data_IF_626846113720
#
_entry.id   IF_626846113720
#
_cell.length_a   1.000
_cell.length_b   1.000
_cell.length_c   1.000
_cell.angle_alpha   90.00
_cell.angle_beta   90.00
_cell.angle_gamma   90.00
#
_symmetry.space_group_name_H-M   'P 1'
#
loop_
_entity.id
_entity.type
_entity.pdbx_description
1 polymer ?
#
# COMPACT_ATOMS: atom_id res chain seq x y z
N UNK A 1 -0.01 -5.67 16.71
CA UNK A 1 0.44 -7.15 16.18
C UNK A 1 0.36 -7.76 17.61
N UNK A 2 0.96 -7.85 18.71
CA UNK A 2 1.26 -8.63 19.80
C UNK A 2 -0.21 -8.87 20.70
N UNK A 3 -1.19 -7.80 20.46
CA UNK A 3 -2.12 -8.11 21.63
C UNK A 3 -3.63 -8.80 20.79
N UNK A 4 -3.27 -8.99 19.33
CA UNK A 4 -3.90 -9.87 18.79
C UNK A 4 -3.27 -11.14 19.23
N UNK A 5 -2.30 -11.51 18.83
CA UNK A 5 -1.56 -12.85 19.50
C UNK A 5 -1.50 -13.07 20.82
N UNK A 6 -1.79 -12.20 21.63
CA UNK A 6 -1.58 -12.45 23.00
C UNK A 6 -3.51 -12.82 23.17
N UNK A 7 -4.29 -12.46 22.43
CA UNK A 7 -5.77 -12.89 22.35
C UNK A 7 -6.37 -13.91 21.45
N UNK A 8 -5.05 -14.86 20.88
CA UNK A 8 -4.91 -16.33 20.35
C UNK A 8 -5.08 -15.89 18.85
N UNK A 9 -5.45 -15.11 18.75
CA UNK A 9 -5.15 -15.14 17.01
C UNK A 9 -3.75 -16.08 16.18
N UNK A 10 -3.83 -16.18 15.48
CA UNK A 10 -2.17 -16.25 14.44
C UNK A 10 -1.91 -15.20 13.45
N UNK A 11 -1.28 -14.18 13.87
CA UNK A 11 -0.63 -12.81 13.28
C UNK A 11 0.28 -13.42 11.91
N UNK A 12 -0.20 -12.50 11.33
CA UNK A 12 0.51 -12.17 10.24
C UNK A 12 0.61 -11.11 9.34
N UNK A 13 2.04 -10.96 8.89
CA UNK A 13 2.26 -9.70 8.22
C UNK A 13 2.84 -9.77 6.79
N UNK A 14 2.36 -8.96 5.90
CA UNK A 14 2.99 -8.65 4.17
C UNK A 14 3.22 -7.61 3.64
N UNK A 15 4.71 -7.17 3.75
CA UNK A 15 5.00 -5.92 3.35
C UNK A 15 5.68 -6.06 1.79
N UNK A 16 5.49 -4.91 1.45
CA UNK A 16 6.14 -4.64 0.16
C UNK A 16 6.36 -3.17 -0.11
N UNK A 17 7.00 -2.86 1.21
CA UNK A 17 7.63 -1.90 1.97
C UNK A 17 9.41 -2.69 2.42
N UNK A 18 10.60 -1.83 1.93
CA UNK A 18 11.68 -2.50 2.20
C UNK A 18 11.71 -1.86 3.87
N UNK A 19 11.33 -2.57 5.10
CA UNK A 19 11.18 -2.60 6.58
C UNK A 19 12.55 -2.77 7.29
N UNK A 20 13.55 -2.96 6.89
CA UNK A 20 14.98 -3.46 7.19
C UNK A 20 15.58 -2.43 8.32
N UNK A 21 15.51 -0.99 7.67
CA UNK A 21 15.61 0.23 8.78
C UNK A 21 14.89 0.32 9.52
N UNK A 22 13.20 0.50 9.57
CA UNK A 22 12.43 1.53 9.52
C UNK A 22 11.98 0.49 11.38
N UNK A 23 11.70 1.41 12.32
CA UNK A 23 10.99 1.04 13.62
C UNK A 23 9.43 0.12 12.93
N UNK A 24 9.13 0.67 12.36
CA UNK A 24 8.04 0.22 11.79
C UNK A 24 8.18 -1.83 11.80
N UNK A 25 9.00 -1.81 10.96
CA UNK A 25 9.87 -3.29 10.61
C UNK A 25 10.25 -3.87 11.96
N UNK A 26 10.67 -3.68 13.44
CA UNK A 26 10.51 -4.10 14.15
C UNK A 26 9.32 -4.97 15.27
N UNK A 27 8.27 -4.07 14.91
CA UNK A 27 6.74 -4.21 15.23
C UNK A 27 5.97 -5.42 14.67
N UNK A 28 6.52 -5.03 13.07
CA UNK A 28 6.04 -6.33 12.24
C UNK A 28 6.63 -8.02 12.70
N UNK A 29 7.67 -7.77 13.09
CA UNK A 29 8.66 -8.99 13.63
C UNK A 29 8.36 -9.60 14.47
N UNK A 30 7.18 -9.05 15.54
CA UNK A 30 6.78 -9.67 16.49
C UNK A 30 5.17 -10.89 15.97
N UNK A 31 5.12 -10.70 14.48
CA UNK A 31 3.80 -11.24 14.05
C UNK A 31 4.91 -12.99 13.87
N UNK A 32 3.87 -13.58 14.15
CA UNK A 32 4.30 -15.42 13.99
C UNK A 32 4.39 -15.56 12.46
N UNK A 33 4.03 -14.63 11.59
CA UNK A 33 4.52 -14.62 10.00
C UNK A 33 5.17 -13.38 9.97
N UNK A 34 5.95 -13.25 9.31
CA UNK A 34 6.63 -11.86 8.94
C UNK A 34 6.96 -12.40 6.96
N UNK A 35 6.11 -11.72 6.36
CA UNK A 35 6.68 -11.72 4.88
C UNK A 35 6.97 -10.27 4.58
N UNK A 36 8.51 -9.92 3.63
CA UNK A 36 8.84 -8.89 3.07
C UNK A 36 8.73 -9.37 1.73
N UNK A 37 7.94 -8.74 1.02
CA UNK A 37 7.57 -9.13 -0.37
C UNK A 37 9.36 -8.10 -0.96
N UNK A 38 9.16 -6.75 -0.77
CA UNK A 38 10.31 -5.77 -1.26
C UNK A 38 11.79 -6.74 -1.52
N UNK A 39 12.12 -7.83 -0.83
CA UNK A 39 12.83 -8.24 -0.74
C UNK A 39 13.53 -9.03 -2.34
N UNK A 40 12.51 -9.13 -2.87
CA UNK A 40 12.02 -10.21 -4.08
C UNK A 40 12.56 -9.13 -5.19
N UNK A 41 12.55 -7.93 -5.02
CA UNK A 41 12.72 -6.54 -5.63
C UNK A 41 14.37 -6.74 -6.05
N UNK A 42 14.78 -7.28 -7.45
CA UNK A 42 16.18 -7.31 -7.65
C UNK A 42 16.47 -5.71 -8.02
N UNK A 43 15.60 -5.08 -8.30
CA UNK A 43 15.81 -3.42 -8.86
C UNK A 43 16.57 -2.44 -7.99
N UNK A 44 16.20 -1.30 -8.14
CA UNK A 44 17.01 -0.16 -7.41
C UNK A 44 16.04 0.11 -6.17
N UNK A 45 16.16 1.10 -5.49
CA UNK A 45 15.85 1.01 -3.74
C UNK A 45 14.53 1.56 -4.34
N UNK A 46 14.34 2.14 -5.43
CA UNK A 46 12.87 3.30 -6.06
C UNK A 46 11.85 2.65 -6.90
N UNK A 47 12.38 1.25 -7.06
CA UNK A 47 11.44 1.03 -7.57
C UNK A 47 10.98 -0.76 -6.63
N UNK A 48 9.90 0.02 -5.92
CA UNK A 48 8.93 -1.65 -5.93
C UNK A 48 8.04 -2.58 -6.48
N UNK A 49 8.36 -4.04 -6.53
CA UNK A 49 7.03 -4.67 -6.86
C UNK A 49 5.41 -3.68 -6.51
N UNK A 50 4.75 -3.61 -7.49
CA UNK A 50 3.28 -3.54 -7.62
C UNK A 50 2.70 -4.68 -6.28
N UNK A 51 1.70 -3.50 -5.68
CA UNK A 51 0.98 -4.03 -4.37
C UNK A 51 0.45 -5.32 -4.64
N UNK A 52 -0.09 -5.87 -5.82
CA UNK A 52 -1.11 -6.53 -6.08
C UNK A 52 0.46 -8.12 -6.38
N UNK A 53 0.79 -8.12 -6.13
CA UNK A 53 2.73 -8.87 -5.60
C UNK A 53 2.36 -9.27 -4.05
N UNK A 54 1.78 -8.77 -2.99
CA UNK A 54 1.16 -9.12 -2.26
C UNK A 54 -0.15 -10.54 -1.83
N UNK A 55 -1.14 -10.33 -2.91
CA UNK A 55 -2.01 -11.45 -3.35
C UNK A 55 -1.23 -12.84 -2.98
N UNK A 56 -0.30 -13.38 -3.86
CA UNK A 56 -0.20 -15.24 -3.97
C UNK A 56 0.16 -15.32 -2.56
N UNK A 57 0.97 -14.14 -1.61
CA UNK A 57 1.45 -14.89 -0.55
C UNK A 57 0.53 -14.73 0.71
N UNK A 58 -0.52 -13.93 0.79
CA UNK A 58 -1.96 -13.59 1.26
C UNK A 58 -3.12 -15.30 1.25
N UNK A 59 -2.93 -15.81 -0.29
CA UNK A 59 -3.97 -16.79 -0.18
C UNK A 59 -3.23 -17.96 -0.21
N UNK A 60 -1.43 -17.93 -0.43
CA UNK A 60 -0.87 -18.96 0.61
C UNK A 60 -0.91 -19.31 2.04
N UNK A 61 -1.37 -17.95 2.79
CA UNK A 61 -1.61 -18.06 3.87
C UNK A 61 -3.12 -18.71 4.65
N UNK A 62 -3.56 -17.83 3.97
CA UNK A 62 -5.06 -18.24 4.13
C UNK A 62 -5.95 -19.58 3.88
N UNK A 63 -5.05 -20.60 2.60
CA UNK A 63 -4.92 -22.23 2.73
C UNK A 63 -4.33 -22.82 3.66
N UNK A 64 -3.41 -22.22 4.20
CA UNK A 64 -2.60 -23.30 5.63
C UNK A 64 -3.59 -23.17 6.74
N UNK A 65 -4.23 -22.96 7.19
CA UNK A 65 -4.83 -22.67 8.63
C UNK A 65 -6.12 -22.55 8.41
N UNK A 66 -7.11 -23.39 9.05
CA UNK A 66 -8.09 -22.77 10.24
C UNK A 66 -8.30 -22.18 11.20
N UNK A 67 -7.35 -21.16 11.95
CA UNK A 67 -7.22 -20.82 12.61
C UNK A 67 -7.60 -19.36 12.40
N UNK A 68 -8.16 -18.41 13.58
CA UNK A 68 -8.61 -16.85 13.56
C UNK A 68 -7.23 -16.37 13.30
N UNK A 69 -7.08 -15.30 12.37
CA UNK A 69 -6.06 -14.77 11.97
C UNK A 69 -6.27 -13.08 11.78
N UNK A 70 -5.07 -12.31 12.36
CA UNK A 70 -4.88 -11.12 12.57
C UNK A 70 -4.29 -10.41 11.18
N UNK A 71 -4.44 -9.69 10.33
CA UNK A 71 -3.20 -10.07 9.07
C UNK A 71 -3.24 -8.46 8.56
N UNK A 72 -1.87 -8.46 8.58
CA UNK A 72 -1.57 -6.74 8.32
C UNK A 72 -0.79 -6.82 6.68
N UNK A 73 -1.12 -6.20 5.95
CA UNK A 73 -1.01 -6.03 4.56
C UNK A 73 -0.30 -4.49 4.57
N UNK A 74 0.68 -4.45 4.51
CA UNK A 74 1.42 -3.28 4.07
C UNK A 74 2.05 -2.89 2.70
N UNK A 75 0.83 -2.13 2.39
CA UNK A 75 1.12 -1.48 0.91
C UNK A 75 2.12 -0.44 0.76
N UNK A 76 2.82 0.13 -0.56
CA UNK A 76 3.47 0.76 -0.82
C UNK A 76 2.89 1.94 -1.00
N UNK A 77 1.53 1.17 -1.76
CA UNK A 77 0.13 2.05 -2.32
C UNK A 77 0.41 3.52 -3.25
N UNK A 78 -0.14 4.69 -2.77
CA UNK A 78 0.01 5.87 -3.95
C UNK A 78 1.31 6.51 -3.03
N UNK A 79 2.46 6.09 -2.64
CA UNK A 79 3.94 7.06 -2.57
C UNK A 79 4.09 7.26 -3.66
N UNK A 80 5.12 8.79 -3.53
CA UNK A 80 5.79 9.14 -4.61
C UNK A 80 6.84 8.33 -5.00
N UNK A 81 7.14 7.88 -6.60
CA UNK A 81 6.52 8.33 -6.99
C UNK A 81 5.67 7.95 -7.95
N UNK A 82 4.86 8.75 -7.84
CA UNK A 82 3.01 8.05 -8.43
C UNK A 82 3.05 6.72 -9.61
N UNK A 83 3.46 7.69 -10.67
CA UNK A 83 3.77 6.97 -12.27
C UNK A 83 4.51 4.83 -12.12
N UNK A 84 5.15 5.03 -10.71
CA UNK A 84 5.61 3.94 -10.72
C UNK A 84 5.12 2.92 -9.51
N UNK A 85 3.73 3.21 -9.23
CA UNK A 85 2.65 2.41 -8.26
C UNK A 85 1.51 1.71 -9.06
N UNK A 86 1.46 1.97 -10.35
CA UNK A 86 0.30 1.11 -11.08
C UNK A 86 1.44 0.23 -12.45
N UNK A 87 0.92 -0.72 -13.17
CA UNK A 87 1.05 -0.95 -14.10
C UNK A 87 0.80 -0.31 -15.34
N UNK A 88 1.08 -0.38 -16.93
CA UNK A 88 0.39 0.24 -17.69
C UNK A 88 -1.06 0.07 -17.74
N UNK A 89 -1.88 -0.61 -17.85
CA UNK A 89 -3.59 -0.83 -18.13
C UNK A 89 -3.62 -0.43 -17.01
N UNK A 90 -3.47 0.05 -15.57
CA UNK A 90 -3.77 1.40 -14.93
C UNK A 90 -4.05 2.62 -15.44
N UNK A 91 -3.44 2.87 -16.28
CA UNK A 91 -2.84 4.13 -16.66
C UNK A 91 -3.97 4.67 -17.68
N UNK A 92 -5.07 5.19 -17.14
CA UNK A 92 -5.82 6.09 -17.85
C UNK A 92 -5.86 7.45 -17.92
N UNK A 93 -5.87 8.42 -16.85
CA UNK A 93 -5.30 9.75 -16.60
C UNK A 93 -4.00 9.78 -17.37
N UNK A 94 -4.07 10.45 -18.29
CA UNK A 94 -2.51 11.00 -19.15
C UNK A 94 -2.58 12.49 -19.48
N UNK A 95 -1.62 13.03 -19.63
CA UNK A 95 0.17 12.31 -19.04
C UNK A 95 0.13 12.51 -17.59
N UNK A 96 0.67 11.60 -17.51
CA UNK A 96 0.97 11.07 -15.80
C UNK A 96 2.64 10.64 -15.33
N UNK A 97 3.90 11.44 -16.34
CA UNK A 97 4.75 11.50 -16.39
C UNK A 97 5.31 13.02 -15.94
N UNK A 98 5.67 13.15 -14.48
CA UNK A 98 6.51 14.44 -14.06
C UNK A 98 7.89 14.73 -14.09
N UNK A 99 8.68 15.20 -14.66
CA UNK A 99 10.03 15.42 -14.46
C UNK A 99 10.51 15.25 -13.32
N UNK A 100 9.79 15.71 -11.92
CA UNK A 100 10.27 16.27 -10.74
C UNK A 100 8.68 17.00 -10.16
N UNK A 101 8.93 17.11 -8.40
CA UNK A 101 7.71 18.22 -8.35
C UNK A 101 7.68 19.61 -8.07
N UNK A 102 7.23 20.17 -9.48
CA UNK A 102 6.94 20.81 -9.88
C UNK A 102 5.86 21.69 -9.83
N UNK A 103 5.32 22.72 -10.04
CA UNK A 103 3.71 23.35 -9.81
C UNK A 103 3.47 22.77 -11.04
N UNK A 104 3.99 23.31 -12.50
CA UNK A 104 4.37 23.14 -13.98
C UNK A 104 3.89 21.68 -14.20
N UNK A 105 4.08 20.82 -13.48
CA UNK A 105 3.80 19.30 -13.38
C UNK A 105 2.53 18.67 -13.12
N UNK A 106 1.56 19.79 -12.11
CA UNK A 106 0.88 19.61 -11.39
C UNK A 106 -0.02 18.82 -12.50
N UNK A 107 -0.57 18.69 -13.38
CA UNK A 107 -1.25 17.52 -14.19
C UNK A 107 -1.16 16.69 -14.59
N UNK A 108 0.09 16.25 -14.68
CA UNK A 108 0.90 14.93 -14.59
C UNK A 108 0.90 14.46 -13.39
N UNK A 109 1.11 15.21 -11.61
CA UNK A 109 1.35 14.48 -10.88
C UNK A 109 -0.44 13.83 -10.18
N UNK A 110 -1.33 14.90 -10.60
CA UNK A 110 -2.22 14.61 -10.15
C UNK A 110 -2.79 13.27 -10.90
N UNK A 111 -2.55 13.12 -12.35
CA UNK A 111 -2.95 12.14 -13.05
C UNK A 111 -2.79 10.98 -12.56
N UNK A 112 -1.37 10.93 -12.44
CA UNK A 112 -0.07 9.75 -12.14
C UNK A 112 -0.94 9.15 -10.50
N UNK A 113 -1.12 10.11 -9.92
CA UNK A 113 -1.79 9.84 -8.46
C UNK A 113 -2.79 9.49 -8.24
N UNK A 114 -3.97 10.00 -9.11
CA UNK A 114 -5.61 9.28 -9.57
C UNK A 114 -5.46 7.63 -10.33
N UNK A 115 -4.14 7.62 -11.11
CA UNK A 115 -3.89 6.16 -11.50
C UNK A 115 -3.65 5.52 -10.37
N UNK A 116 -2.77 6.05 -9.44
CA UNK A 116 -2.57 5.22 -8.16
C UNK A 116 -3.57 4.69 -7.06
N UNK A 117 -4.33 5.22 -7.23
CA UNK A 117 -5.49 5.33 -6.20
C UNK A 117 -6.31 3.73 -6.92
N UNK A 118 -6.95 4.51 -8.21
CA UNK A 118 -7.34 3.07 -8.88
C UNK A 118 -6.46 1.90 -8.67
N UNK A 119 -5.37 1.92 -8.86
CA UNK A 119 -4.88 0.38 -8.97
C UNK A 119 -4.78 -0.01 -7.11
N UNK A 120 -4.97 0.47 -6.25
CA UNK A 120 -5.04 0.36 -4.90
C UNK A 120 -6.38 -0.23 -4.33
N UNK A 121 -7.84 0.53 -5.25
CA UNK A 121 -9.11 0.19 -5.06
C UNK A 121 -8.74 -1.60 -6.01
N UNK A 122 -8.23 -1.31 -7.05
CA UNK A 122 -8.05 -2.78 -7.85
C UNK A 122 -7.70 -4.13 -6.68
N UNK A 123 -6.57 -3.50 -6.18
CA UNK A 123 -5.95 -4.97 -5.46
C UNK A 123 -6.92 -4.81 -3.86
N UNK A 124 -7.34 -3.75 -3.48
CA UNK A 124 -8.16 -4.34 -2.12
C UNK A 124 -9.71 -5.21 -2.83
N UNK A 125 -10.13 -4.63 -3.97
CA UNK A 125 -11.14 -5.79 -4.72
C UNK A 125 -10.67 -7.49 -4.90
N UNK A 126 -9.46 -7.26 -4.92
CA UNK A 126 -8.79 -8.74 -5.12
C UNK A 126 -8.76 -9.12 -3.76
N UNK A 127 -8.10 -8.33 -2.76
CA UNK A 127 -8.53 -9.41 -1.69
C UNK A 127 -9.98 -9.54 -0.98
N UNK A 128 -11.05 -9.18 -1.57
CA UNK A 128 -12.39 -9.03 -1.23
C UNK A 128 -12.73 -10.30 -1.70
N UNK A 129 -12.53 -10.05 -2.81
CA UNK A 129 -13.42 -11.40 -3.55
C UNK A 129 -12.33 -12.71 -3.11
N UNK A 130 -11.12 -12.68 -2.71
CA UNK A 130 -10.37 -14.14 -2.08
C UNK A 130 -11.08 -14.31 -0.90
N UNK A 131 -11.50 -13.17 -0.20
CA UNK A 131 -12.17 -13.72 1.05
C UNK A 131 -13.11 -14.43 0.90
N UNK A 132 -13.87 -13.69 0.13
CA UNK A 132 -15.33 -13.99 -0.22
C UNK A 132 -15.51 -15.61 -0.64
N UNK A 133 -14.88 -15.92 -1.84
CA UNK A 133 -13.83 -17.22 -2.21
C UNK A 133 -13.68 -18.03 -1.23
N UNK A 134 -13.01 -17.82 -0.27
CA UNK A 134 -12.57 -18.75 1.23
C UNK A 134 -14.44 -18.88 2.26
N UNK A 135 -15.21 -18.42 1.97
CA UNK A 135 -16.40 -18.38 2.68
C UNK A 135 -16.07 -18.35 4.32
N UNK A 136 -15.33 -17.18 4.59
CA UNK A 136 -14.57 -17.21 5.69
C UNK A 136 -15.30 -15.90 6.36
N UNK A 137 -15.64 -16.24 7.57
CA UNK A 137 -16.18 -14.78 8.57
C UNK A 137 -14.78 -13.51 8.45
N UNK A 138 -15.12 -13.01 8.25
CA UNK A 138 -13.80 -11.69 7.83
C UNK A 138 -14.43 -10.37 8.16
N UNK A 139 -13.57 -9.27 8.73
CA UNK A 139 -13.87 -8.15 8.41
C UNK A 139 -12.58 -7.37 7.81
N UNK A 140 -12.72 -6.62 7.02
CA UNK A 140 -11.09 -5.38 6.49
C UNK A 140 -11.14 -3.93 6.90
N UNK A 141 -10.12 -4.03 7.43
CA UNK A 141 -10.49 -2.33 7.45
C UNK A 141 -9.13 -1.82 6.70
N UNK A 142 -9.59 -1.11 5.53
CA UNK A 142 -8.73 0.20 4.95
C UNK A 142 -7.89 1.36 5.41
N UNK A 143 -6.97 1.60 5.32
CA UNK A 143 -6.50 3.43 5.87
C UNK A 143 -4.99 3.84 5.58
N UNK A 144 -4.96 4.98 5.18
CA UNK A 144 -4.09 5.71 4.78
C UNK A 144 -2.92 6.05 6.26
N UNK A 145 -1.52 5.98 6.02
CA UNK A 145 -1.25 6.50 6.86
C UNK A 145 -1.08 8.30 7.11
N UNK A 146 -0.66 8.82 5.71
CA UNK A 146 -1.12 9.90 5.96
C UNK A 146 -1.40 10.38 4.63
N UNK A 147 -2.00 11.66 4.20
CA UNK A 147 -2.62 12.12 3.12
C UNK A 147 -1.30 13.10 2.19
N UNK A 148 -1.67 13.63 0.86
CA UNK A 148 -0.86 14.07 -0.11
C UNK A 148 -1.56 15.44 -0.51
N UNK A 149 -1.24 16.83 -0.32
CA UNK A 149 -1.36 17.88 -0.91
C UNK A 149 -0.18 18.01 -2.80
N UNK A 150 -0.96 18.08 -3.60
CA UNK A 150 -0.73 18.07 -5.05
C UNK A 150 -0.74 19.21 -5.52
N UNK A 151 -0.41 20.41 -5.16
CA UNK A 151 -0.84 21.83 -5.78
C UNK A 151 -2.56 22.11 -5.52
N UNK A 152 -3.14 21.49 -4.45
CA UNK A 152 -4.12 21.63 -4.24
C UNK A 152 -5.05 22.74 -4.10
N UNK A 153 -4.33 23.74 -3.33
CA UNK A 153 -4.79 25.03 -3.37
C UNK A 153 -4.17 26.13 -3.96
N UNK A 154 -4.32 27.59 -3.42
CA UNK A 154 -3.86 28.96 -3.53
C UNK A 154 -2.73 28.87 -4.12
N UNK A 155 -2.29 28.13 -2.57
CA UNK A 155 -0.50 28.06 -1.94
C UNK A 155 0.30 27.53 -2.43
N UNK A 156 0.02 26.77 -3.96
CA UNK A 156 0.55 25.88 -4.83
C UNK A 156 1.70 25.30 -4.23
N UNK A 157 1.40 24.23 -2.98
CA UNK A 157 2.49 23.93 -2.25
C UNK A 157 2.30 22.45 -2.80
N UNK A 158 3.62 21.30 -2.56
CA UNK A 158 3.28 19.71 -2.81
C UNK A 158 4.06 19.82 -1.65
N UNK A 159 3.05 18.91 -0.42
CA UNK A 159 3.44 18.70 1.09
C UNK A 159 2.64 17.07 0.80
N UNK A 160 3.71 16.68 1.78
CA UNK A 160 3.97 14.59 1.81
C UNK A 160 3.56 14.87 3.45
N UNK A 161 2.45 14.25 3.97
CA UNK A 161 2.44 13.70 5.60
C UNK A 161 2.44 15.16 6.50
N UNK A 162 1.48 15.67 6.08
CA UNK A 162 1.69 17.00 6.86
C UNK A 162 0.63 17.11 7.94
N UNK A 163 1.03 17.70 9.43
CA UNK A 163 0.30 17.27 10.26
C UNK A 163 -1.29 18.05 9.91
N UNK A 164 -1.03 19.27 9.69
CA UNK A 164 -2.49 20.03 9.09
C UNK A 164 -3.55 19.46 8.30
N UNK A 165 -4.56 19.68 8.72
CA UNK A 165 -5.79 18.17 8.43
C UNK A 165 -6.08 19.18 7.08
N UNK A 166 -6.06 20.74 7.42
CA UNK A 166 -6.55 21.58 6.32
C UNK A 166 -6.03 22.17 5.07
N UNK A 167 -4.72 20.85 4.73
CA UNK A 167 -3.84 20.76 3.39
C UNK A 167 -4.20 19.36 3.02
N UNK A 168 -5.07 18.77 3.42
CA UNK A 168 -5.30 17.32 2.47
C UNK A 168 -7.13 17.49 2.83
N UNK A 169 -7.58 17.36 1.09
CA UNK A 169 -8.74 17.33 0.93
C UNK A 169 -9.29 16.11 0.41
#
# INVERSE_FOLDING_TARGET
VTAFKEAGFRTLVIANQKLTTSMIGAFYREADTFIDVSTFNTGSYLTSLYDAALLPYLEKELDKSDEDMFIVLHTYGSHFNYHERYPAEFRIYTPDKAEGIRQSYKKELRNAYDNSIRYTDYVLGEIVDMLKKKEVCASMLYLSDHGEDIFDDARARYLHASPIPTYYQ
#
